data_IF_263610397488
#
_entry.id   IF_263610397488
#
_cell.length_a   1.000
_cell.length_b   1.000
_cell.length_c   1.000
_cell.angle_alpha   90.00
_cell.angle_beta   90.00
_cell.angle_gamma   90.00
#
_symmetry.space_group_name_H-M   'P 1'
#
loop_
_entity.id
_entity.type
_entity.pdbx_description
1 polymer ?
#
# COMPACT_ATOMS: atom_id res chain seq x y z
N UNK A 1 6.18 3.34 -2.74
CA UNK A 1 5.70 3.85 -1.45
C UNK A 1 5.19 2.72 -0.64
N UNK A 2 5.76 1.96 0.08
CA UNK A 2 5.50 0.66 0.59
C UNK A 2 4.53 1.03 2.53
N UNK A 3 3.64 0.51 2.27
CA UNK A 3 2.92 0.44 4.04
C UNK A 3 3.16 -0.34 5.03
N UNK A 4 3.95 -0.34 5.85
CA UNK A 4 4.23 -1.09 6.86
C UNK A 4 2.69 -1.46 7.59
N UNK A 5 2.20 -2.51 7.53
CA UNK A 5 1.30 -2.66 8.82
C UNK A 5 2.02 -2.91 9.96
N UNK A 6 1.56 -2.28 10.96
CA UNK A 6 2.06 -2.31 12.71
C UNK A 6 1.46 -3.65 13.16
N UNK A 7 1.76 -4.64 13.64
CA UNK A 7 1.24 -5.41 14.92
C UNK A 7 0.99 -4.69 15.85
N UNK A 8 0.04 -4.63 16.80
CA UNK A 8 -0.91 -4.10 18.19
C UNK A 8 -0.37 -5.12 19.51
N UNK A 9 0.47 -4.67 19.83
CA UNK A 9 0.78 -5.71 21.35
C UNK A 9 -0.01 -4.50 22.28
N UNK A 10 -0.76 -5.65 23.31
CA UNK A 10 -1.25 -5.25 24.42
C UNK A 10 -1.59 -6.27 25.35
N UNK A 11 -1.05 -6.97 26.38
CA UNK A 11 0.01 -6.96 27.42
C UNK A 11 -1.72 -6.92 28.52
N UNK A 12 -1.27 -8.06 29.26
CA UNK A 12 -0.94 -8.27 30.74
C UNK A 12 -2.54 -7.84 31.48
N UNK A 13 -3.48 -9.01 32.28
CA UNK A 13 -3.82 -8.90 33.74
C UNK A 13 -3.65 -9.93 34.37
N UNK A 14 -3.39 -9.84 35.63
CA UNK A 14 -2.83 -10.61 36.85
C UNK A 14 -4.30 -10.86 37.79
N UNK A 15 -4.25 -12.25 38.43
CA UNK A 15 -4.45 -12.30 39.97
C UNK A 15 -4.48 -13.71 40.49
N UNK A 16 -3.99 -14.33 41.42
CA UNK A 16 -3.83 -15.29 42.27
C UNK A 16 -5.33 -15.85 42.84
N UNK A 17 -5.00 -17.47 43.04
CA UNK A 17 -5.51 -17.78 44.51
C UNK A 17 -4.63 -19.27 44.76
N UNK A 18 -4.28 -19.20 45.71
CA UNK A 18 -3.91 -20.39 46.76
C UNK A 18 -3.72 -22.15 46.52
N UNK A 19 -2.57 -22.37 47.02
CA UNK A 19 -2.20 -23.39 48.09
C UNK A 19 -3.11 -24.44 48.24
N UNK A 20 -2.51 -25.75 48.27
CA UNK A 20 -2.55 -26.92 49.67
C UNK A 20 -1.36 -27.77 49.47
N UNK A 21 -1.00 -27.75 50.64
CA UNK A 21 0.02 -28.51 51.43
C UNK A 21 -0.38 -30.33 51.44
N UNK A 22 0.49 -30.96 51.51
CA UNK A 22 1.23 -31.79 52.42
C UNK A 22 2.42 -33.25 52.20
N UNK A 23 3.33 -32.68 52.27
CA UNK A 23 4.24 -33.75 53.40
C UNK A 23 4.53 -35.02 53.15
N UNK A 24 5.58 -35.55 53.12
CA UNK A 24 6.60 -36.85 54.05
C UNK A 24 6.87 -37.78 52.66
N UNK A 25 7.64 -38.54 53.00
CA UNK A 25 8.84 -38.61 53.86
C UNK A 25 9.94 -39.14 53.11
N UNK A 26 11.24 -39.30 54.34
CA UNK A 26 12.46 -39.85 54.36
C UNK A 26 12.86 -41.28 53.61
N UNK A 27 13.85 -41.54 52.96
CA UNK A 27 14.73 -42.43 53.68
C UNK A 27 16.04 -42.34 52.96
N UNK A 28 16.89 -42.70 53.72
CA UNK A 28 18.91 -42.59 53.76
C UNK A 28 19.30 -43.76 53.35
N UNK A 29 19.99 -44.22 52.11
CA UNK A 29 20.54 -45.34 51.95
C UNK A 29 22.17 -45.24 51.19
N UNK A 30 22.99 -45.20 52.06
CA UNK A 30 24.50 -45.19 51.18
C UNK A 30 24.93 -45.75 50.26
N UNK A 31 25.74 -45.43 49.16
CA UNK A 31 26.29 -46.91 48.05
C UNK A 31 27.44 -45.54 47.43
N UNK A 32 28.79 -45.83 48.55
CA UNK A 32 30.07 -45.15 47.68
C UNK A 32 30.13 -45.94 46.39
N UNK A 33 29.77 -45.60 45.02
CA UNK A 33 30.25 -46.10 43.85
C UNK A 33 30.75 -45.20 42.84
N UNK A 34 31.86 -44.47 42.68
CA UNK A 34 32.97 -43.94 41.22
C UNK A 34 32.55 -42.63 41.27
N UNK A 35 33.55 -42.15 41.60
CA UNK A 35 33.59 -40.62 40.70
C UNK A 35 34.44 -41.21 39.71
N UNK A 36 33.57 -41.88 38.79
CA UNK A 36 34.40 -42.30 37.46
C UNK A 36 34.10 -40.57 36.51
N UNK A 37 34.98 -39.45 36.66
CA UNK A 37 34.87 -38.84 35.32
C UNK A 37 33.88 -39.10 34.16
N UNK A 38 32.85 -38.68 34.11
CA UNK A 38 32.01 -38.36 33.46
C UNK A 38 32.12 -37.20 32.47
N UNK A 39 33.51 -37.93 31.54
CA UNK A 39 34.18 -36.90 30.45
C UNK A 39 33.37 -37.85 29.12
N UNK A 40 32.12 -37.59 29.02
CA UNK A 40 31.58 -38.31 27.77
C UNK A 40 32.18 -36.84 27.20
N UNK A 41 33.26 -37.53 25.84
CA UNK A 41 33.59 -37.14 24.92
C UNK A 41 32.84 -36.67 23.74
N UNK A 42 31.79 -35.50 24.37
CA UNK A 42 30.66 -35.11 23.41
C UNK A 42 31.32 -35.34 21.80
N UNK A 43 31.12 -35.61 20.85
CA UNK A 43 31.31 -36.10 19.44
C UNK A 43 31.46 -35.06 18.58
N UNK A 44 32.16 -33.77 19.07
CA UNK A 44 32.10 -32.41 18.21
C UNK A 44 32.12 -32.25 16.58
N UNK A 45 32.88 -33.77 16.67
CA UNK A 45 32.52 -33.66 15.19
C UNK A 45 31.43 -33.84 14.14
N UNK A 46 30.54 -34.09 15.64
CA UNK A 46 29.46 -34.79 14.97
C UNK A 46 28.45 -33.57 14.88
N UNK A 47 28.78 -33.01 15.70
CA UNK A 47 27.82 -31.54 16.63
C UNK A 47 28.34 -30.72 15.04
N UNK A 48 29.73 -30.37 15.45
CA UNK A 48 30.25 -29.02 14.21
C UNK A 48 29.92 -29.59 12.80
N UNK A 49 29.81 -30.59 12.23
CA UNK A 49 29.19 -31.00 10.79
C UNK A 49 27.82 -30.76 10.83
N UNK A 50 26.57 -31.12 11.46
CA UNK A 50 25.56 -30.59 11.86
C UNK A 50 25.38 -29.20 11.31
N UNK A 51 26.01 -28.36 12.74
CA UNK A 51 25.98 -26.62 12.42
C UNK A 51 26.15 -26.43 10.86
N UNK A 52 27.85 -26.95 10.42
CA UNK A 52 27.67 -26.49 8.99
C UNK A 52 27.09 -26.81 8.12
N UNK A 53 26.41 -28.00 8.49
CA UNK A 53 25.37 -28.36 7.26
C UNK A 53 24.23 -26.98 7.27
N UNK A 54 23.68 -26.89 8.50
CA UNK A 54 22.84 -25.44 8.48
C UNK A 54 22.87 -24.57 8.39
N UNK A 55 24.43 -24.42 8.55
CA UNK A 55 24.48 -22.70 8.58
C UNK A 55 24.37 -22.58 6.54
N UNK A 56 25.23 -23.71 6.09
CA UNK A 56 25.16 -23.90 4.52
C UNK A 56 23.61 -23.72 4.01
N UNK A 57 22.93 -24.49 4.73
CA UNK A 57 21.32 -24.50 4.16
C UNK A 57 20.82 -22.93 4.54
N UNK A 58 21.05 -22.40 5.72
CA UNK A 58 20.52 -21.08 5.58
C UNK A 58 20.75 -20.04 4.98
N UNK A 59 22.12 -20.11 4.43
CA UNK A 59 23.11 -19.08 3.65
C UNK A 59 22.40 -19.39 2.34
N UNK A 60 22.47 -20.55 1.90
CA UNK A 60 21.81 -21.03 0.37
C UNK A 60 20.10 -20.40 0.48
N UNK A 61 19.23 -20.63 1.18
CA UNK A 61 18.06 -20.18 1.56
C UNK A 61 17.91 -18.90 1.41
N UNK A 62 18.86 -17.97 1.84
CA UNK A 62 18.73 -16.73 2.15
C UNK A 62 19.56 -16.01 0.91
N UNK A 63 20.65 -16.62 0.39
CA UNK A 63 21.10 -16.28 -1.24
C UNK A 63 19.67 -16.12 -2.12
N UNK A 64 18.81 -17.47 -2.26
CA UNK A 64 17.93 -17.43 -2.92
C UNK A 64 16.74 -16.96 -3.11
N UNK A 65 16.45 -16.38 -1.76
CA UNK A 65 15.10 -15.99 -0.83
C UNK A 65 15.36 -14.27 -1.36
N UNK A 66 16.32 -13.77 -1.66
CA UNK A 66 16.88 -12.42 -1.58
C UNK A 66 16.78 -11.75 -2.95
N UNK A 67 16.02 -12.66 -4.39
CA UNK A 67 15.48 -12.38 -5.50
C UNK A 67 13.93 -11.77 -5.91
N UNK A 68 13.43 -11.44 -5.26
CA UNK A 68 12.64 -10.55 -5.76
C UNK A 68 13.16 -9.26 -7.02
N UNK A 69 12.39 -9.59 -7.98
CA UNK A 69 12.69 -9.17 -9.41
C UNK A 69 11.57 -8.45 -9.56
N UNK A 70 11.95 -6.90 -8.57
CA UNK A 70 11.28 -5.60 -8.54
C UNK A 70 11.63 -4.82 -10.01
N UNK A 71 11.47 -4.63 -11.02
CA UNK A 71 11.58 -4.65 -11.99
C UNK A 71 10.81 -2.88 -12.09
N UNK A 72 11.63 -1.40 -12.05
CA UNK A 72 11.85 -0.22 -12.22
C UNK A 72 11.03 0.22 -13.15
N UNK A 73 9.33 0.19 -13.48
CA UNK A 73 8.35 0.41 -14.36
C UNK A 73 8.82 1.99 -14.89
N UNK A 74 9.02 3.13 -13.92
CA UNK A 74 9.15 4.62 -14.07
C UNK A 74 9.89 4.74 -13.28
N UNK A 75 11.33 5.82 -13.85
CA UNK A 75 12.18 6.56 -12.53
C UNK A 75 11.55 7.94 -12.87
N UNK A 76 11.37 8.36 -11.12
CA UNK A 76 11.37 10.26 -11.08
C UNK A 76 11.94 10.96 -11.94
N UNK A 77 13.57 10.36 -12.28
CA UNK A 77 14.59 10.70 -13.22
C UNK A 77 14.27 10.84 -14.61
N UNK A 78 12.91 10.35 -15.37
CA UNK A 78 13.26 10.24 -16.30
C UNK A 78 11.79 10.68 -16.69
N UNK A 79 12.31 11.51 -18.19
CA UNK A 79 10.55 11.92 -18.63
C UNK A 79 10.13 10.92 -19.65
N UNK A 80 9.15 10.92 -19.32
CA UNK A 80 8.24 9.60 -19.94
C UNK A 80 6.90 9.98 -21.13
N UNK A 81 7.51 9.93 -22.33
CA UNK A 81 6.08 10.72 -22.97
C UNK A 81 4.51 9.81 -22.96
N UNK A 82 5.31 8.07 -22.67
CA UNK A 82 3.95 7.15 -22.66
C UNK A 82 4.85 5.88 -22.18
N UNK A 83 4.51 5.45 -21.26
CA UNK A 83 4.93 4.16 -20.77
C UNK A 83 3.66 2.92 -20.52
N UNK A 84 3.60 1.87 -20.81
CA UNK A 84 2.56 1.11 -20.71
C UNK A 84 2.96 -0.89 -20.42
N UNK A 85 2.37 -0.72 -19.08
CA UNK A 85 2.32 -2.92 -19.21
C UNK A 85 1.18 -2.99 -19.22
N UNK A 86 0.83 -4.13 -19.59
CA UNK A 86 -0.07 -4.91 -19.76
C UNK A 86 -0.51 -5.83 -18.03
N UNK A 87 -1.30 -6.09 -17.21
CA UNK A 87 -1.34 -6.40 -15.92
C UNK A 87 -2.67 -7.13 -15.92
N UNK A 88 -2.35 -7.69 -15.37
CA UNK A 88 -3.61 -9.27 -14.80
C UNK A 88 -4.65 -8.63 -13.73
N UNK A 89 -6.01 -8.03 -14.71
CA UNK A 89 -7.07 -7.75 -13.57
C UNK A 89 -7.37 -8.67 -12.50
N UNK A 90 -7.33 -7.51 -11.29
CA UNK A 90 -7.27 -8.56 -10.16
C UNK A 90 -9.14 -9.32 -10.21
N UNK A 91 -9.02 -10.75 -9.31
CA UNK A 91 -10.24 -11.35 -9.60
C UNK A 91 -11.19 -10.56 -8.65
N UNK A 92 -11.09 -9.72 -8.21
CA UNK A 92 -12.68 -9.03 -8.14
C UNK A 92 -13.59 -8.13 -9.44
N UNK A 93 -12.05 -7.48 -9.77
CA UNK A 93 -12.38 -6.90 -11.25
C UNK A 93 -12.64 -7.99 -11.86
N UNK A 94 -12.90 -8.81 -12.42
CA UNK A 94 -13.08 -9.99 -13.25
C UNK A 94 -14.80 -10.94 -13.22
N UNK A 95 -15.04 -10.23 -12.01
CA UNK A 95 -16.46 -10.47 -11.43
C UNK A 95 -17.08 -9.28 -12.24
N UNK A 96 -16.72 -7.72 -12.21
CA UNK A 96 -17.29 -6.77 -12.64
C UNK A 96 -17.55 -6.77 -14.41
N UNK A 97 -16.50 -7.39 -14.63
CA UNK A 97 -16.38 -6.98 -16.12
C UNK A 97 -17.35 -8.20 -16.61
N UNK A 98 -17.81 -9.31 -16.23
CA UNK A 98 -18.30 -10.46 -16.37
C UNK A 98 -20.06 -10.06 -15.68
N UNK A 99 -20.39 -8.82 -15.10
CA UNK A 99 -21.59 -8.21 -14.73
C UNK A 99 -21.68 -6.93 -15.51
N UNK A 100 -21.21 -6.31 -16.11
CA UNK A 100 -20.93 -5.21 -16.92
C UNK A 100 -20.51 -5.18 -18.05
N UNK A 101 -20.84 -6.14 -18.91
CA UNK A 101 -19.87 -6.25 -20.10
C UNK A 101 -19.40 -4.76 -21.06
N UNK A 102 -20.33 -3.87 -20.96
CA UNK A 102 -20.38 -2.85 -22.17
C UNK A 102 -19.88 -1.49 -21.33
N UNK A 103 -19.70 -1.82 -19.92
CA UNK A 103 -19.90 -0.19 -19.44
C UNK A 103 -18.73 -0.26 -18.66
N UNK A 104 -17.21 -1.70 -18.56
CA UNK A 104 -16.43 -0.94 -18.01
C UNK A 104 -14.86 -1.57 -19.05
N UNK A 105 -13.63 -1.05 -19.09
CA UNK A 105 -12.62 -1.55 -19.94
C UNK A 105 -12.56 -3.43 -19.12
N UNK A 106 -11.94 -4.01 -20.31
CA UNK A 106 -11.81 -5.34 -20.51
C UNK A 106 -10.60 -5.69 -20.37
N UNK A 107 -10.13 -4.61 -20.34
CA UNK A 107 -8.17 -5.35 -20.25
C UNK A 107 -7.43 -3.74 -19.49
N UNK A 108 -6.88 -4.73 -18.46
CA UNK A 108 -6.14 -4.11 -17.52
C UNK A 108 -4.57 -3.58 -17.65
N UNK A 109 -4.04 -2.47 -17.20
CA UNK A 109 -2.82 -1.77 -17.57
C UNK A 109 -1.89 -0.96 -16.83
N UNK A 110 -1.18 -0.98 -16.61
CA UNK A 110 -0.45 0.11 -15.83
C UNK A 110 -0.01 1.41 -17.10
N UNK A 111 -0.68 2.22 -17.02
CA UNK A 111 0.20 3.38 -17.65
C UNK A 111 1.08 4.81 -16.63
N UNK A 112 2.42 4.68 -17.38
CA UNK A 112 2.97 6.30 -16.79
C UNK A 112 3.30 7.23 -18.06
N UNK A 113 2.93 8.50 -17.91
CA UNK A 113 3.26 9.58 -18.95
C UNK A 113 3.09 10.72 -18.19
N UNK A 114 4.15 12.18 -18.61
CA UNK A 114 4.66 13.48 -18.38
C UNK A 114 3.87 14.27 -18.82
N UNK A 115 3.02 13.65 -19.53
CA UNK A 115 2.96 14.58 -20.78
C UNK A 115 1.15 15.23 -20.52
N UNK A 116 0.64 14.41 -19.32
CA UNK A 116 -0.69 15.15 -19.61
C UNK A 116 -1.14 16.02 -18.84
N UNK A 117 -0.37 16.80 -17.70
CA UNK A 117 -0.26 18.11 -17.16
C UNK A 117 0.81 18.74 -17.81
N UNK A 118 0.38 19.89 -17.91
CA UNK A 118 1.58 21.10 -18.02
C UNK A 118 1.91 21.48 -16.57
N UNK A 119 3.27 21.77 -16.18
CA UNK A 119 3.03 22.64 -15.02
C UNK A 119 2.98 23.72 -14.72
N UNK A 120 1.89 24.53 -15.91
CA UNK A 120 0.89 25.47 -15.56
C UNK A 120 -0.21 25.41 -14.95
N UNK A 121 -0.52 24.28 -15.92
CA UNK A 121 -2.05 23.75 -14.90
C UNK A 121 -2.23 23.04 -13.62
N UNK A 122 -0.67 21.92 -13.76
CA UNK A 122 -0.79 21.83 -12.30
C UNK A 122 -0.50 22.99 -11.09
N UNK A 123 0.18 23.80 -11.64
CA UNK A 123 0.72 24.64 -10.51
C UNK A 123 -0.90 25.50 -10.44
N UNK A 124 -2.07 26.09 -11.16
CA UNK A 124 -3.12 26.10 -10.79
C UNK A 124 -4.21 25.68 -10.33
N UNK A 125 -4.24 24.25 -10.97
CA UNK A 125 -4.89 23.03 -9.86
C UNK A 125 -4.45 22.83 -8.74
N UNK A 126 -3.46 23.48 -8.07
CA UNK A 126 -2.64 23.39 -6.48
C UNK A 126 -3.22 24.58 -6.24
N UNK A 127 -3.62 26.15 -6.56
CA UNK A 127 -3.99 26.89 -5.99
C UNK A 127 -5.18 26.67 -6.04
N UNK A 128 -5.93 25.98 -6.86
CA UNK A 128 -7.78 25.28 -6.58
C UNK A 128 -7.81 24.44 -5.68
N UNK A 129 -6.96 23.75 -5.46
CA UNK A 129 -6.96 22.73 -4.34
C UNK A 129 -6.68 23.74 -2.84
N UNK A 130 -5.68 24.32 -2.98
CA UNK A 130 -5.58 25.06 -1.27
C UNK A 130 -6.73 26.61 -1.58
N UNK A 131 -7.16 26.72 -2.02
CA UNK A 131 -8.25 27.80 -2.09
C UNK A 131 -9.56 27.02 -1.17
N UNK A 132 -10.17 25.94 -2.46
CA UNK A 132 -11.23 24.98 -1.65
C UNK A 132 -10.17 24.58 -0.38
N UNK A 133 -9.68 24.00 -0.05
CA UNK A 133 -9.05 23.07 0.91
C UNK A 133 -9.32 24.10 2.30
N UNK A 134 -8.89 25.37 1.96
CA UNK A 134 -8.95 26.35 3.35
C UNK A 134 -10.33 26.69 3.70
N UNK A 135 -11.48 26.55 3.23
CA UNK A 135 -12.95 26.27 3.67
C UNK A 135 -13.34 24.87 4.06
N UNK A 136 -12.49 24.52 4.08
CA UNK A 136 -12.56 22.97 4.64
C UNK A 136 -12.09 22.36 6.09
N UNK A 137 -11.72 21.88 6.75
CA UNK A 137 -11.27 21.23 7.93
C UNK A 137 -11.42 20.20 8.49
N UNK A 138 -10.83 18.89 8.06
CA UNK A 138 -11.02 17.52 9.41
C UNK A 138 -10.63 17.46 10.09
N UNK A 139 -11.43 16.97 11.23
CA UNK A 139 -10.76 16.22 12.45
C UNK A 139 -10.95 15.24 12.46
N UNK A 140 -10.48 14.31 11.03
CA UNK A 140 -9.61 13.26 10.83
C UNK A 140 -8.57 13.67 10.25
N UNK A 141 -7.56 12.64 9.30
CA UNK A 141 -6.12 12.39 8.86
C UNK A 141 -6.48 13.67 7.63
N UNK A 142 -7.30 13.17 6.81
CA UNK A 142 -7.21 14.13 5.39
C UNK A 142 -8.45 14.27 5.46
N UNK A 143 -8.53 15.68 4.47
CA UNK A 143 -8.87 16.29 4.27
C UNK A 143 -9.41 16.44 2.60
N UNK A 144 -11.10 16.22 2.06
CA UNK A 144 -11.62 15.66 0.92
C UNK A 144 -12.34 17.16 0.00
N UNK A 145 -11.98 17.39 -0.88
CA UNK A 145 -12.56 18.15 -1.87
C UNK A 145 -12.76 17.90 -3.33
N UNK A 146 -14.43 17.63 -3.52
CA UNK A 146 -14.76 17.34 -4.71
C UNK A 146 -15.69 18.50 -5.55
N UNK A 147 -14.52 18.84 -6.58
CA UNK A 147 -15.32 20.01 -7.39
C UNK A 147 -16.45 19.83 -8.27
N UNK A 148 -16.67 18.38 -8.42
CA UNK A 148 -17.76 18.02 -9.43
C UNK A 148 -19.11 18.09 -8.24
N UNK A 149 -19.21 17.14 -6.95
CA UNK A 149 -20.47 17.75 -6.72
C UNK A 149 -20.38 18.66 -5.67
N UNK A 150 -18.92 19.11 -5.03
CA UNK A 150 -18.78 20.03 -4.52
C UNK A 150 -18.47 19.73 -2.72
N UNK A 151 -18.75 18.13 -2.90
CA UNK A 151 -18.67 17.79 -1.39
C UNK A 151 -16.85 18.29 -0.87
N UNK A 152 -17.12 18.85 0.26
CA UNK A 152 -15.69 19.00 0.97
C UNK A 152 -15.83 18.79 2.89
N UNK A 153 -15.04 18.42 2.98
CA UNK A 153 -14.59 17.89 4.80
C UNK A 153 -14.28 18.98 5.50
N UNK A 154 -15.66 18.95 6.48
CA UNK A 154 -15.61 19.86 7.17
C UNK A 154 -16.17 19.25 8.57
N UNK A 155 -15.12 19.31 9.70
CA UNK A 155 -15.05 18.25 10.68
C UNK A 155 -14.95 16.93 10.86
N UNK A 156 -16.21 16.49 10.86
CA UNK A 156 -16.47 15.03 11.18
C UNK A 156 -17.67 14.66 9.79
N UNK A 157 -17.93 15.49 8.92
CA UNK A 157 -18.46 14.75 7.76
C UNK A 157 -18.25 15.58 6.60
N UNK A 158 -18.97 16.00 5.20
CA UNK A 158 -18.87 16.49 4.20
C UNK A 158 -20.05 17.54 4.13
N UNK A 159 -19.54 19.04 3.65
CA UNK A 159 -20.49 19.93 3.48
C UNK A 159 -20.53 19.95 1.88
N UNK A 160 -21.56 21.17 1.41
CA UNK A 160 -21.39 21.32 0.09
C UNK A 160 -20.80 22.67 -0.15
N UNK A 161 -19.87 22.95 -0.44
CA UNK A 161 -18.62 24.01 -0.75
C UNK A 161 -19.56 25.33 -1.12
N UNK A 162 -20.51 24.75 -2.13
CA UNK A 162 -20.89 26.15 -3.08
C UNK A 162 -22.17 26.91 -2.09
N UNK A 163 -22.59 25.91 -1.52
CA UNK A 163 -23.64 26.33 -0.84
C UNK A 163 -22.88 27.96 0.56
N UNK A 164 -22.12 26.83 1.05
CA UNK A 164 -21.39 27.83 1.97
C UNK A 164 -20.82 29.02 1.16
N UNK A 165 -20.01 29.34 -0.02
CA UNK A 165 -19.68 30.13 -0.69
C UNK A 165 -20.90 31.07 -1.01
N UNK A 166 -21.76 30.81 -0.81
CA UNK A 166 -23.18 31.67 -1.42
C UNK A 166 -23.74 32.21 -0.12
N UNK A 167 -23.75 31.60 1.29
CA UNK A 167 -24.01 32.17 2.37
C UNK A 167 -23.02 33.09 2.93
N UNK A 168 -21.14 32.90 2.77
CA UNK A 168 -20.44 33.63 3.18
C UNK A 168 -19.84 35.30 2.11
N UNK A 169 -21.30 35.05 1.20
CA UNK A 169 -20.64 36.76 -0.15
C UNK A 169 -19.84 36.43 -0.54
N UNK A 170 -18.93 35.11 -0.49
CA UNK A 170 -17.83 35.35 -0.96
C UNK A 170 -17.56 34.73 -2.60
N UNK A 171 -18.14 35.42 -3.20
CA UNK A 171 -18.67 34.72 -4.93
C UNK A 171 -17.28 34.49 -5.79
N UNK A 172 -15.87 34.33 -5.79
CA UNK A 172 -15.20 34.16 -5.91
C UNK A 172 -13.67 33.32 -5.39
N UNK A 173 -14.08 32.19 -4.64
CA UNK A 173 -12.81 31.28 -4.47
C UNK A 173 -12.47 31.51 -5.58
N UNK A 174 -13.51 30.06 -6.28
CA UNK A 174 -13.06 29.65 -7.58
C UNK A 174 -13.40 30.67 -8.86
N UNK A 175 -12.96 30.72 -9.99
CA UNK A 175 -13.12 30.89 -11.07
C UNK A 175 -13.69 30.80 -12.04
N UNK A 176 -14.36 31.26 -13.12
CA UNK A 176 -14.57 29.98 -14.58
C UNK A 176 -13.39 29.50 -14.90
N UNK A 177 -12.05 30.28 -14.78
CA UNK A 177 -10.85 29.62 -15.19
C UNK A 177 -10.54 28.31 -14.67
N UNK A 178 -10.46 28.56 -13.39
CA UNK A 178 -10.31 26.95 -12.77
C UNK A 178 -10.97 25.97 -13.09
N UNK A 179 -12.61 26.04 -13.53
CA UNK A 179 -13.65 24.98 -14.18
C UNK A 179 -13.05 24.30 -14.92
N UNK A 180 -12.24 25.54 -15.71
CA UNK A 180 -11.73 25.29 -17.02
C UNK A 180 -10.66 24.37 -17.21
N UNK A 181 -9.75 25.14 -16.36
CA UNK A 181 -8.75 23.73 -16.14
C UNK A 181 -8.77 22.55 -15.56
N UNK A 182 -9.60 22.49 -14.47
CA UNK A 182 -10.03 21.01 -14.11
C UNK A 182 -10.77 20.42 -15.04
N UNK A 183 -11.82 20.83 -15.56
CA UNK A 183 -12.14 19.92 -16.91
C UNK A 183 -11.04 19.88 -17.92
N UNK A 184 -10.94 20.33 -18.16
CA UNK A 184 -9.61 20.11 -19.38
C UNK A 184 -8.74 18.87 -19.35
N UNK A 185 -7.61 19.41 -17.66
CA UNK A 185 -6.81 17.69 -17.37
C UNK A 185 -8.06 17.10 -16.81
N UNK A 186 -8.77 17.08 -15.86
CA UNK A 186 -9.31 15.80 -15.69
C UNK A 186 -10.81 14.93 -16.82
N UNK A 187 -10.77 15.38 -17.52
CA UNK A 187 -12.02 15.01 -18.57
C UNK A 187 -11.81 14.79 -19.82
N UNK A 188 -10.58 15.65 -20.58
CA UNK A 188 -10.22 15.93 -21.47
C UNK A 188 -8.63 15.01 -21.62
N UNK A 189 -7.79 15.59 -21.15
CA UNK A 189 -6.12 15.51 -21.39
C UNK A 189 -5.95 13.67 -20.86
N UNK A 190 -6.51 13.37 -19.81
CA UNK A 190 -6.60 11.97 -19.25
C UNK A 190 -7.18 11.03 -20.20
N UNK A 191 -8.40 10.83 -20.77
CA UNK A 191 -9.48 10.74 -21.07
C UNK A 191 -8.79 10.71 -22.77
N UNK A 192 -8.06 11.09 -23.35
CA UNK A 192 -7.55 11.41 -24.37
C UNK A 192 -6.64 10.22 -24.78
N UNK A 193 -5.37 10.15 -23.78
CA UNK A 193 -4.33 9.66 -23.57
C UNK A 193 -5.03 7.84 -23.01
N UNK A 194 -5.33 7.56 -22.45
CA UNK A 194 -6.41 6.37 -22.01
C UNK A 194 -7.06 5.31 -23.79
N UNK A 195 -7.57 6.47 -24.55
CA UNK A 195 -8.18 5.82 -25.73
C UNK A 195 -7.37 5.55 -26.75
N UNK A 196 -5.94 6.39 -27.00
CA UNK A 196 -4.61 6.45 -27.49
C UNK A 196 -4.06 5.19 -27.41
N UNK A 197 -3.89 4.97 -25.86
CA UNK A 197 -3.39 3.31 -25.76
C UNK A 197 -4.30 2.44 -26.08
N UNK A 198 -5.74 2.40 -25.69
CA UNK A 198 -6.81 1.44 -26.01
C UNK A 198 -6.37 0.95 -27.73
N UNK A 199 -6.24 1.94 -28.26
CA UNK A 199 -5.69 2.15 -29.73
C UNK A 199 -5.20 0.80 -30.39
N UNK A 200 -3.32 1.61 -29.68
CA UNK A 200 -2.58 0.37 -29.84
C UNK A 200 -2.44 -0.97 -29.37
N UNK A 201 -3.06 -1.21 -28.43
CA UNK A 201 -3.46 -2.38 -27.85
C UNK A 201 -4.23 -3.17 -28.98
N UNK A 202 -5.36 -2.56 -29.26
CA UNK A 202 -6.27 -3.46 -30.52
C UNK A 202 -5.45 -3.43 -31.55
N UNK A 203 -4.39 -2.51 -31.98
CA UNK A 203 -3.55 -2.69 -32.85
C UNK A 203 -2.77 -3.78 -33.00
N UNK A 204 -1.95 -4.24 -31.83
CA UNK A 204 -1.08 -5.64 -31.41
C UNK A 204 -1.74 -6.51 -31.05
N UNK A 205 -3.03 -6.73 -31.07
CA UNK A 205 -3.93 -7.84 -31.00
C UNK A 205 -4.32 -8.41 -32.77
N UNK A 206 -4.24 -7.48 -33.70
CA UNK A 206 -4.86 -7.61 -35.03
C UNK A 206 -3.89 -8.31 -35.44
N UNK A 207 -2.47 -8.24 -35.25
CA UNK A 207 -1.27 -8.69 -35.70
C UNK A 207 -0.72 -10.02 -35.40
N UNK A 208 -1.63 -10.54 -34.57
CA UNK A 208 -1.65 -12.45 -34.03
C UNK A 208 -2.47 -12.86 -34.58
#
# INVERSE_FOLDING_TARGET
MAVHQRKSGNKKKSVDDKELNKDNKKNDETNERNFESLSSKIPWRKIVTRFMLSLLMIFAVYWTSKKEDFHVFASQKDRIQLTSAQVSCSPAYKKDISKFNDCVPKHCGRLVTDIVVTPEEAAHLLRVSKKGLAFGGSSGGASILDLHSGALSYDSSFINIYEKIKAHGTNKIFTPEDFKVYRSVGMQQVNSIIEEERINLRGKNKKK
#
